data_IF_778821540021
#
_entry.id   IF_778821540021
#
_cell.length_a   1.000
_cell.length_b   1.000
_cell.length_c   1.000
_cell.angle_alpha   90.00
_cell.angle_beta   90.00
_cell.angle_gamma   90.00
#
_symmetry.space_group_name_H-M   'P 1'
#
loop_
_entity.id
_entity.type
_entity.pdbx_description
1 polymer ?
#
# COMPACT_ATOMS: atom_id res chain seq x y z
N UNK A 1 52.64 -46.37 -15.30
CA UNK A 1 53.05 -46.65 -14.19
C UNK A 1 52.98 -45.51 -12.85
N UNK A 2 51.63 -45.32 -12.25
CA UNK A 2 51.94 -44.97 -10.46
C UNK A 2 50.85 -45.35 -9.92
N UNK A 3 50.80 -46.02 -9.06
CA UNK A 3 50.31 -46.62 -8.06
C UNK A 3 49.02 -45.57 -7.25
N UNK A 4 47.97 -45.88 -7.17
CA UNK A 4 47.21 -45.46 -6.39
C UNK A 4 46.99 -46.05 -4.63
N UNK A 5 46.66 -45.04 -3.91
CA UNK A 5 46.33 -44.73 -2.53
C UNK A 5 44.99 -44.83 -1.87
N UNK A 6 44.52 -46.39 -1.53
CA UNK A 6 43.19 -46.22 -1.20
C UNK A 6 43.70 -45.94 0.47
N UNK A 7 42.59 -45.01 0.88
CA UNK A 7 42.71 -44.85 2.30
C UNK A 7 41.40 -45.26 3.18
N UNK A 8 40.99 -46.30 3.29
CA UNK A 8 40.12 -46.80 4.36
C UNK A 8 39.66 -46.50 5.44
N UNK A 9 38.51 -45.23 5.69
CA UNK A 9 38.36 -45.21 7.35
C UNK A 9 37.41 -46.24 7.80
N UNK A 10 37.62 -46.24 8.58
CA UNK A 10 36.74 -47.06 9.63
C UNK A 10 36.15 -46.49 10.45
N UNK A 11 34.63 -47.14 10.53
CA UNK A 11 33.19 -46.33 11.64
C UNK A 11 33.24 -47.55 12.74
N UNK A 12 33.76 -46.84 13.68
CA UNK A 12 33.13 -47.23 14.91
C UNK A 12 32.32 -46.87 15.30
N UNK A 13 31.10 -48.08 15.26
CA UNK A 13 29.70 -47.87 16.51
C UNK A 13 30.50 -47.84 18.11
N UNK A 14 29.85 -47.16 18.66
CA UNK A 14 29.81 -47.47 20.23
C UNK A 14 28.02 -47.44 20.42
N UNK A 15 27.72 -48.80 20.59
CA UNK A 15 26.34 -49.33 21.35
C UNK A 15 26.68 -49.55 22.98
N UNK A 16 25.83 -47.71 23.47
CA UNK A 16 25.90 -47.70 25.01
C UNK A 16 24.40 -48.35 25.31
N UNK A 17 24.70 -49.43 26.10
CA UNK A 17 23.32 -50.27 27.21
C UNK A 17 22.72 -49.31 27.85
N UNK A 18 21.47 -48.76 28.11
CA UNK A 18 20.54 -48.21 29.03
C UNK A 18 20.39 -50.00 29.52
N UNK A 19 20.54 -49.06 31.09
CA UNK A 19 20.07 -50.01 32.49
C UNK A 19 18.98 -48.79 32.92
N UNK A 20 18.15 -49.15 33.21
CA UNK A 20 16.55 -48.76 34.15
C UNK A 20 17.13 -48.28 35.57
N UNK A 21 16.96 -47.41 35.93
CA UNK A 21 16.86 -46.95 37.00
C UNK A 21 15.60 -45.97 37.35
N UNK A 22 14.18 -46.56 38.06
CA UNK A 22 13.63 -45.63 38.94
C UNK A 22 13.39 -44.38 39.62
N UNK A 23 13.21 -43.12 39.41
CA UNK A 23 12.51 -42.61 40.57
C UNK A 23 13.73 -40.79 40.27
N UNK A 24 13.26 -40.09 39.00
CA UNK A 24 13.50 -38.84 39.36
C UNK A 24 12.13 -37.88 39.26
N UNK A 25 12.11 -36.39 40.12
CA UNK A 25 10.73 -35.90 39.71
C UNK A 25 10.88 -35.34 38.37
N UNK A 26 9.77 -35.75 37.86
CA UNK A 26 8.91 -35.11 36.58
C UNK A 26 8.90 -33.19 37.19
N UNK A 27 10.04 -32.87 35.82
CA UNK A 27 9.79 -30.92 36.42
C UNK A 27 9.22 -30.78 35.67
N UNK A 28 8.78 -30.03 35.99
CA UNK A 28 7.05 -29.08 36.24
C UNK A 28 8.05 -28.26 34.91
N UNK A 29 7.42 -28.21 33.52
CA UNK A 29 7.69 -27.25 32.61
C UNK A 29 6.78 -25.87 32.97
N UNK A 30 7.40 -24.80 33.54
CA UNK A 30 6.94 -23.79 33.96
C UNK A 30 6.61 -23.38 31.99
N UNK A 31 4.98 -23.42 31.63
CA UNK A 31 5.20 -22.50 30.58
C UNK A 31 5.83 -21.27 30.80
N UNK A 32 7.29 -21.11 29.62
CA UNK A 32 6.99 -19.70 29.52
C UNK A 32 6.13 -18.83 28.99
N UNK A 33 5.32 -17.97 29.73
CA UNK A 33 4.53 -16.65 29.27
C UNK A 33 5.11 -16.57 27.88
N UNK A 34 4.64 -17.08 26.44
CA UNK A 34 5.23 -16.70 25.64
C UNK A 34 4.46 -15.10 25.61
N UNK A 35 5.34 -13.91 25.78
CA UNK A 35 5.11 -12.57 25.33
C UNK A 35 4.59 -12.71 23.58
N UNK A 36 3.57 -12.96 23.76
CA UNK A 36 2.87 -12.37 22.42
C UNK A 36 2.91 -10.65 21.74
N UNK A 37 4.34 -10.79 21.28
CA UNK A 37 4.34 -10.39 21.05
C UNK A 37 3.71 -9.54 19.85
N UNK A 38 2.51 -9.06 19.12
CA UNK A 38 1.98 -8.87 17.91
C UNK A 38 2.95 -8.48 17.22
N UNK A 39 3.31 -9.71 16.38
CA UNK A 39 4.59 -8.84 15.29
C UNK A 39 3.57 -7.96 14.42
N UNK A 40 4.80 -6.55 14.26
CA UNK A 40 4.65 -5.38 13.48
C UNK A 40 4.93 -5.30 12.47
N UNK A 41 4.41 -4.90 11.17
CA UNK A 41 5.31 -5.12 10.30
C UNK A 41 5.60 -3.73 9.51
N UNK A 42 6.80 -3.52 9.01
CA UNK A 42 7.55 -2.76 8.34
C UNK A 42 7.51 -1.93 7.09
N UNK A 43 6.93 -1.55 6.03
CA UNK A 43 6.89 -1.35 5.03
C UNK A 43 7.41 -0.38 4.49
N UNK A 44 8.62 -0.15 4.06
CA UNK A 44 9.71 0.97 3.10
C UNK A 44 8.68 1.87 2.50
N UNK A 45 9.07 2.68 2.13
CA UNK A 45 8.24 4.03 0.99
C UNK A 45 9.04 4.78 0.82
N UNK A 46 9.29 4.64 -0.32
CA UNK A 46 9.68 5.81 -1.85
C UNK A 46 8.90 6.70 -2.47
N UNK A 47 9.29 7.81 -2.23
CA UNK A 47 8.74 8.69 -3.26
C UNK A 47 9.54 9.43 -4.28
N UNK A 48 9.14 8.97 -5.54
CA UNK A 48 9.55 9.54 -6.76
C UNK A 48 8.71 10.75 -7.11
N UNK A 49 9.51 12.11 -7.15
CA UNK A 49 8.93 13.10 -7.54
C UNK A 49 9.92 13.62 -8.09
N UNK A 50 8.73 13.76 -9.66
CA UNK A 50 8.31 14.52 -10.52
C UNK A 50 8.89 16.03 -11.20
N UNK A 51 10.09 16.55 -11.48
CA UNK A 51 10.30 17.63 -11.84
C UNK A 51 10.49 18.04 -13.50
N UNK A 52 10.54 19.53 -13.84
CA UNK A 52 10.92 19.69 -14.89
C UNK A 52 11.65 21.37 -14.83
N UNK A 53 11.76 21.82 -13.87
CA UNK A 53 11.94 22.54 -13.32
C UNK A 53 11.25 23.68 -13.63
N UNK A 54 10.12 23.87 -13.15
CA UNK A 54 9.12 24.56 -12.69
C UNK A 54 8.85 24.88 -11.59
N UNK A 55 9.12 26.17 -10.85
CA UNK A 55 8.57 26.79 -9.54
C UNK A 55 8.32 25.89 -8.70
N UNK A 56 6.75 25.08 -9.01
CA UNK A 56 5.87 24.20 -8.00
C UNK A 56 6.61 23.44 -7.91
N UNK A 57 6.92 22.50 -8.76
CA UNK A 57 7.98 21.57 -8.12
C UNK A 57 9.39 21.35 -7.67
N UNK A 58 9.78 22.26 -6.99
CA UNK A 58 10.83 22.84 -5.64
C UNK A 58 10.23 22.37 -4.41
N UNK A 59 8.66 22.97 -4.43
CA UNK A 59 8.17 23.21 -3.00
C UNK A 59 8.01 21.59 -2.44
N UNK A 60 7.92 20.42 -2.69
CA UNK A 60 7.83 19.17 -1.84
C UNK A 60 9.12 18.81 -1.28
N UNK A 61 8.70 19.26 0.16
CA UNK A 61 9.86 19.13 0.98
C UNK A 61 9.96 17.49 2.19
N UNK A 62 11.02 17.34 2.46
CA UNK A 62 11.27 16.00 3.11
C UNK A 62 10.78 16.04 4.76
N UNK A 63 10.39 17.04 4.94
CA UNK A 63 9.45 17.17 6.23
C UNK A 63 8.06 17.01 5.82
N UNK A 64 7.48 17.40 4.82
CA UNK A 64 6.35 17.41 4.33
C UNK A 64 5.80 15.85 3.88
N UNK A 65 6.93 15.12 3.36
CA UNK A 65 6.62 13.51 3.23
C UNK A 65 6.46 12.51 4.26
N UNK A 66 7.33 13.70 5.27
CA UNK A 66 7.35 12.76 6.76
C UNK A 66 6.09 12.53 7.44
N UNK A 67 5.64 14.04 7.53
CA UNK A 67 4.19 14.40 8.09
C UNK A 67 2.86 13.73 7.04
N UNK A 68 2.91 13.60 6.09
CA UNK A 68 1.63 12.78 5.15
C UNK A 68 2.18 11.32 5.32
N UNK A 69 3.24 10.63 5.75
CA UNK A 69 3.26 9.25 6.21
C UNK A 69 3.27 8.69 7.56
N UNK A 70 3.22 9.79 8.45
CA UNK A 70 3.37 9.95 10.04
C UNK A 70 1.45 9.65 10.19
N UNK A 71 1.22 10.75 9.14
CA UNK A 71 -0.27 10.78 9.55
C UNK A 71 -0.97 9.46 8.41
N UNK A 72 -0.36 9.22 7.42
CA UNK A 72 -1.09 7.59 7.06
C UNK A 72 -1.50 7.02 8.02
N UNK A 73 -0.41 6.51 8.66
CA UNK A 73 -0.05 5.44 9.90
C UNK A 73 -1.47 5.54 10.53
N UNK A 74 -1.79 6.73 11.05
CA UNK A 74 -2.87 6.96 12.30
C UNK A 74 -3.99 6.03 11.66
N UNK A 75 -4.27 6.22 10.52
CA UNK A 75 -5.45 5.15 9.57
C UNK A 75 -5.31 3.41 9.80
N UNK A 76 -4.02 3.52 9.94
CA UNK A 76 -3.69 1.69 10.06
C UNK A 76 -3.59 1.37 11.18
N UNK A 77 -2.99 2.28 12.33
CA UNK A 77 -2.67 1.81 13.75
C UNK A 77 -3.42 2.21 14.81
N UNK A 78 -5.11 2.72 14.46
CA UNK A 78 -6.32 2.51 15.57
C UNK A 78 -5.88 4.26 16.58
N UNK A 79 -4.75 4.57 16.28
CA UNK A 79 -4.43 6.07 17.11
C UNK A 79 -5.35 7.10 16.87
N UNK A 80 -6.20 6.92 15.95
CA UNK A 80 -7.36 7.98 15.26
C UNK A 80 -9.00 7.46 16.60
N UNK A 81 -8.39 6.33 16.84
CA UNK A 81 -9.87 5.33 17.31
C UNK A 81 -10.97 5.53 16.56
N UNK A 82 -10.88 5.29 15.24
CA UNK A 82 -11.83 4.92 14.23
C UNK A 82 -11.26 3.92 12.78
N UNK A 83 -9.93 3.33 13.40
CA UNK A 83 -9.49 2.48 12.52
C UNK A 83 -9.29 1.10 13.32
N UNK A 84 -9.08 0.16 12.76
CA UNK A 84 -8.44 -0.85 13.43
C UNK A 84 -6.97 -0.94 13.31
N UNK A 85 -5.92 -1.52 14.71
CA UNK A 85 -4.53 -1.60 13.90
C UNK A 85 -4.35 -3.04 13.32
N UNK A 86 -3.69 -3.27 12.52
CA UNK A 86 -3.75 -3.85 11.28
C UNK A 86 -1.89 -4.40 11.62
N UNK A 87 -1.38 -3.62 12.83
CA UNK A 87 -0.02 -4.10 13.12
C UNK A 87 0.84 -3.97 11.88
N UNK A 88 1.03 -2.71 11.32
CA UNK A 88 1.65 -2.25 9.53
C UNK A 88 2.03 -1.16 10.04
N UNK A 89 3.16 -0.43 9.94
CA UNK A 89 3.58 0.54 9.60
C UNK A 89 4.64 1.31 8.49
N UNK A 90 3.66 2.26 7.60
CA UNK A 90 4.83 2.81 6.50
C UNK A 90 6.17 3.85 7.18
N UNK A 91 6.99 2.96 6.57
CA UNK A 91 8.07 4.41 6.86
C UNK A 91 9.13 4.56 5.44
N UNK A 92 9.84 5.74 6.13
CA UNK A 92 10.48 6.75 4.81
C UNK A 92 11.81 5.41 4.55
N UNK A 93 11.96 4.98 3.11
CA UNK A 93 13.19 4.32 2.84
C UNK A 93 14.35 5.55 3.48
N UNK A 94 15.42 4.69 4.11
CA UNK A 94 16.36 5.32 4.11
C UNK A 94 17.93 5.29 3.48
N UNK A 95 17.74 4.24 2.53
CA UNK A 95 18.41 3.44 1.49
C UNK A 95 18.20 2.90 0.00
N UNK A 96 18.66 2.95 -0.75
CA UNK A 96 18.47 2.50 -2.38
C UNK A 96 18.78 1.58 -2.65
N UNK A 97 18.00 1.21 -3.30
CA UNK A 97 18.51 -0.19 -4.15
C UNK A 97 19.95 -0.95 -4.33
N UNK A 98 20.62 0.08 -4.17
CA UNK A 98 22.20 -0.30 -4.00
C UNK A 98 22.79 -0.14 -2.54
N UNK A 99 22.15 -0.11 -1.70
CA UNK A 99 22.29 -0.23 -0.11
C UNK A 99 23.05 1.15 0.31
N UNK A 100 22.87 2.56 -0.81
CA UNK A 100 23.48 3.35 -0.30
C UNK A 100 22.34 4.33 0.33
N UNK A 101 22.90 5.33 1.60
CA UNK A 101 22.21 5.93 1.92
C UNK A 101 21.53 7.49 1.51
N UNK A 102 20.08 7.31 1.32
CA UNK A 102 19.64 8.69 1.05
C UNK A 102 19.68 9.80 1.40
N UNK A 103 19.91 10.76 0.45
CA UNK A 103 20.86 12.37 0.93
C UNK A 103 19.25 13.07 1.64
N UNK A 104 17.95 12.44 1.36
CA UNK A 104 16.79 12.80 1.72
C UNK A 104 16.01 11.39 1.73
N UNK A 105 15.04 11.14 3.16
CA UNK A 105 14.22 9.84 3.38
C UNK A 105 13.60 9.93 2.70
N UNK A 106 13.62 9.02 1.99
CA UNK A 106 11.89 8.66 1.51
C UNK A 106 11.73 8.98 -0.08
N UNK A 107 13.10 10.39 -0.84
CA UNK A 107 12.67 11.09 -1.55
C UNK A 107 13.67 10.30 -2.92
N UNK A 108 13.01 10.40 -3.83
CA UNK A 108 13.77 10.33 -5.21
C UNK A 108 13.14 11.40 -6.16
N UNK A 109 14.03 12.28 -6.71
CA UNK A 109 14.02 13.14 -7.36
C UNK A 109 14.45 13.15 -8.66
N UNK A 110 13.03 12.71 -9.64
CA UNK A 110 13.49 12.57 -10.94
C UNK A 110 13.34 13.97 -11.94
N UNK A 111 13.99 13.52 -12.93
CA UNK A 111 14.23 15.28 -13.78
C UNK A 111 13.97 14.38 -14.91
N UNK A 112 12.47 15.47 -15.84
CA UNK A 112 11.99 15.27 -16.65
C UNK A 112 11.55 15.93 -17.49
N UNK A 113 11.30 16.04 -18.67
CA UNK A 113 10.76 17.39 -19.86
C UNK A 113 9.23 17.55 -19.22
N UNK A 114 8.83 17.21 -19.43
CA UNK A 114 7.14 17.73 -18.36
C UNK A 114 6.86 16.43 -17.39
N UNK A 115 6.54 17.31 -16.33
CA UNK A 115 6.23 16.74 -15.39
C UNK A 115 4.60 16.75 -14.73
N UNK A 116 4.15 17.21 -15.91
CA UNK A 116 2.43 17.23 -16.06
C UNK A 116 2.06 15.84 -16.92
N UNK A 117 1.49 15.15 -16.30
CA UNK A 117 1.59 13.77 -16.99
C UNK A 117 -0.76 13.19 -16.95
N UNK A 118 -0.44 12.78 -17.60
CA UNK A 118 -2.08 11.94 -17.69
C UNK A 118 -1.87 10.47 -16.77
N UNK A 119 -2.69 9.88 -15.46
CA UNK A 119 -2.06 9.24 -14.76
C UNK A 119 -2.33 7.73 -15.01
N UNK A 120 -3.39 8.04 -15.75
CA UNK A 120 -4.27 6.49 -16.09
C UNK A 120 -3.22 5.82 -17.12
N UNK A 121 -2.53 6.60 -18.61
CA UNK A 121 -1.58 6.36 -19.37
C UNK A 121 -0.21 6.16 -18.90
N UNK A 122 0.18 6.79 -17.73
CA UNK A 122 1.31 6.78 -16.94
C UNK A 122 1.48 5.21 -16.12
N UNK A 123 0.11 5.13 -15.51
CA UNK A 123 0.18 3.37 -14.59
C UNK A 123 -0.13 2.25 -15.58
N UNK A 124 -0.68 2.85 -17.29
CA UNK A 124 -0.44 1.37 -18.56
C UNK A 124 0.96 1.83 -19.12
N UNK A 125 1.75 2.26 -19.37
CA UNK A 125 3.10 2.52 -20.10
C UNK A 125 4.48 1.79 -19.49
N UNK A 126 4.80 0.61 -19.85
CA UNK A 126 5.55 -0.28 -19.45
C UNK A 126 6.97 0.56 -19.44
N UNK A 127 7.21 1.39 -20.23
CA UNK A 127 8.60 2.55 -20.01
C UNK A 127 8.69 3.01 -18.38
N UNK A 128 7.72 3.34 -18.15
CA UNK A 128 7.69 3.94 -16.57
C UNK A 128 7.92 2.70 -15.60
N UNK A 129 8.20 1.25 -15.79
CA UNK A 129 8.97 0.31 -15.01
C UNK A 129 10.16 0.88 -14.39
N UNK A 130 10.48 1.44 -15.65
CA UNK A 130 11.91 2.35 -15.14
C UNK A 130 12.17 3.15 -13.69
N UNK A 131 11.22 3.78 -13.36
CA UNK A 131 11.20 4.53 -12.24
C UNK A 131 11.14 3.63 -11.17
N UNK A 132 10.38 2.42 -11.30
CA UNK A 132 10.79 1.72 -9.78
C UNK A 132 11.61 1.60 -8.89
N UNK A 133 11.73 1.26 -7.92
CA UNK A 133 12.86 0.26 -7.25
C UNK A 133 11.97 -0.83 -6.72
N UNK A 134 12.87 -2.02 -6.14
CA UNK A 134 12.35 -3.34 -6.53
C UNK A 134 11.20 -3.06 -5.68
N UNK A 135 9.75 -3.57 -5.95
CA UNK A 135 8.62 -3.67 -5.40
C UNK A 135 8.32 -4.79 -4.50
N UNK A 136 9.53 -6.37 -4.47
CA UNK A 136 9.80 -7.04 -3.04
C UNK A 136 10.24 -6.07 -1.64
N UNK A 137 10.31 -4.59 -1.88
CA UNK A 137 11.00 -3.93 -0.91
C UNK A 137 10.79 -2.74 -0.70
N UNK A 138 10.28 -2.00 -1.43
CA UNK A 138 9.64 -0.94 -1.19
C UNK A 138 8.44 -0.60 -1.93
N UNK A 139 7.28 -0.10 -1.51
CA UNK A 139 6.13 0.61 -2.31
C UNK A 139 6.50 1.66 -2.35
N UNK A 140 6.52 2.06 -3.93
CA UNK A 140 6.75 3.32 -4.87
C UNK A 140 5.60 3.96 -5.05
N UNK A 141 5.83 4.93 -4.59
CA UNK A 141 4.84 6.30 -4.52
C UNK A 141 4.98 7.23 -6.24
N UNK A 142 4.36 7.56 -6.56
CA UNK A 142 5.14 8.74 -8.17
C UNK A 142 4.66 9.70 -7.62
N UNK A 143 5.26 10.87 -7.44
CA UNK A 143 4.67 12.06 -7.44
C UNK A 143 4.91 13.46 -8.63
N UNK A 144 3.57 13.32 -9.18
CA UNK A 144 3.81 14.31 -10.74
C UNK A 144 2.49 15.20 -10.41
N UNK A 145 2.30 16.08 -11.62
CA UNK A 145 1.08 16.66 -11.67
C UNK A 145 0.54 15.74 -12.56
N UNK A 146 -0.93 15.94 -12.09
CA UNK A 146 -2.07 14.97 -13.45
C UNK A 146 -2.67 16.35 -14.14
N UNK A 147 -2.58 15.52 -15.27
CA UNK A 147 -3.48 16.26 -16.61
C UNK A 147 -5.14 16.99 -16.17
N UNK A 148 -5.78 15.50 -15.45
CA UNK A 148 -6.98 15.63 -14.99
C UNK A 148 -6.25 16.17 -13.48
N UNK A 149 -6.81 17.52 -12.88
CA UNK A 149 -7.33 17.82 -11.51
C UNK A 149 -8.22 17.10 -10.74
N UNK A 150 -9.33 16.87 -11.40
CA UNK A 150 -10.18 15.92 -10.44
C UNK A 150 -9.75 14.40 -9.76
N UNK A 151 -8.67 13.56 -10.42
CA UNK A 151 -8.08 12.65 -9.61
C UNK A 151 -6.87 13.26 -8.71
N UNK A 152 -6.86 12.85 -7.76
CA UNK A 152 -6.12 12.90 -6.57
C UNK A 152 -5.22 12.00 -6.96
N UNK A 153 -5.32 10.66 -6.86
CA UNK A 153 -4.89 9.61 -6.54
C UNK A 153 -4.82 8.09 -7.27
N UNK A 154 -3.95 7.37 -7.76
CA UNK A 154 -4.67 6.19 -8.37
C UNK A 154 -3.55 5.11 -7.96
N UNK A 155 -4.10 3.61 -7.81
CA UNK A 155 -3.03 2.72 -7.19
C UNK A 155 -3.79 1.41 -8.57
N UNK A 156 -2.67 0.64 -8.09
CA UNK A 156 -2.95 -0.93 -8.32
C UNK A 156 -2.98 -1.94 -6.85
N UNK A 157 -4.58 -2.78 -7.72
CA UNK A 157 -4.03 -4.07 -6.69
C UNK A 157 -3.43 -4.96 -6.61
N UNK A 158 -3.25 -5.46 -5.50
CA UNK A 158 -1.95 -6.47 -5.41
C UNK A 158 -2.14 -7.52 -6.30
N UNK A 159 -1.34 -8.63 -6.41
CA UNK A 159 -1.90 -9.68 -7.12
C UNK A 159 -1.78 -11.27 -6.09
N UNK A 160 -2.20 -12.48 -6.06
CA UNK A 160 -1.56 -13.50 -5.17
C UNK A 160 -0.55 -14.41 -6.11
N UNK A 161 -0.14 -15.01 -5.08
CA UNK A 161 1.04 -15.90 -5.69
C UNK A 161 0.82 -17.67 -5.37
N UNK A 162 0.45 -18.64 -6.52
CA UNK A 162 -0.38 -19.58 -5.76
C UNK A 162 0.52 -20.42 -4.61
N UNK A 163 -0.02 -21.05 -4.17
CA UNK A 163 -1.05 -22.10 -3.76
C UNK A 163 -1.96 -20.71 -3.34
N UNK A 164 -1.59 -19.63 -2.90
CA UNK A 164 -2.77 -18.26 -2.29
C UNK A 164 -3.54 -17.86 -2.73
N UNK A 165 -4.87 -17.59 -2.57
CA UNK A 165 -5.79 -17.28 -3.35
C UNK A 165 -6.86 -15.92 -2.51
N UNK A 166 -7.04 -15.12 -3.06
CA UNK A 166 -7.54 -14.03 -2.27
C UNK A 166 -8.71 -13.93 -3.75
N UNK A 167 -9.94 -13.99 -3.44
CA UNK A 167 -10.80 -13.41 -3.72
C UNK A 167 -11.12 -11.91 -4.69
N UNK A 168 -11.20 -11.74 -5.25
CA UNK A 168 -11.33 -10.66 -6.61
C UNK A 168 -9.85 -10.18 -7.13
N UNK A 169 -8.94 -10.63 -6.09
CA UNK A 169 -7.24 -10.15 -6.60
C UNK A 169 -6.77 -11.37 -7.28
N UNK A 170 -5.94 -10.94 -8.49
CA UNK A 170 -5.30 -11.84 -9.81
C UNK A 170 -4.02 -12.71 -9.32
N UNK A 171 -4.71 -14.14 -9.54
CA UNK A 171 -3.43 -15.21 -8.95
C UNK A 171 -3.11 -15.37 -10.15
N UNK A 172 -1.69 -15.14 -9.88
CA UNK A 172 -0.28 -15.59 -10.41
C UNK A 172 0.44 -16.97 -10.39
N UNK A 173 1.26 -17.29 -11.08
CA UNK A 173 2.10 -18.54 -11.06
C UNK A 173 3.52 -17.77 -10.01
N UNK A 174 3.79 -17.05 -10.54
CA UNK A 174 5.38 -16.77 -9.88
C UNK A 174 5.10 -15.12 -9.28
N UNK A 175 5.53 -14.73 -8.53
CA UNK A 175 6.05 -12.94 -8.16
C UNK A 175 6.58 -12.49 -9.19
N UNK A 176 6.52 -11.26 -10.06
CA UNK A 176 6.79 -10.87 -10.65
C UNK A 176 8.19 -9.91 -10.58
N UNK A 177 9.22 -10.24 -11.36
CA UNK A 177 10.22 -9.54 -10.79
C UNK A 177 10.41 -7.83 -11.52
N UNK A 178 10.96 -7.06 -11.39
CA UNK A 178 10.87 -5.97 -12.24
C UNK A 178 11.35 -6.23 -13.40
N UNK A 179 12.25 -7.24 -14.16
CA UNK A 179 12.62 -7.29 -15.45
C UNK A 179 10.94 -7.81 -16.00
N UNK A 180 9.82 -8.76 -15.33
CA UNK A 180 8.52 -9.43 -15.94
C UNK A 180 7.62 -8.40 -15.71
N UNK A 181 7.47 -7.76 -15.02
CA UNK A 181 6.48 -6.62 -15.00
C UNK A 181 5.91 -6.06 -16.50
N UNK A 182 5.06 -5.93 -16.21
CA UNK A 182 4.02 -5.70 -17.82
C UNK A 182 3.88 -4.05 -17.57
N UNK A 183 3.45 -3.90 -16.26
CA UNK A 183 2.97 -2.43 -15.99
C UNK A 183 3.54 -1.56 -14.60
N UNK A 184 4.00 -0.42 -14.64
CA UNK A 184 4.94 0.01 -13.35
C UNK A 184 3.64 -0.29 -11.98
N UNK A 185 3.88 -0.82 -11.08
CA UNK A 185 2.95 -1.35 -10.61
C UNK A 185 3.14 -0.63 -8.81
N UNK A 186 2.80 0.52 -8.96
CA UNK A 186 2.99 1.40 -7.91
C UNK A 186 1.81 2.19 -7.22
N UNK A 187 1.72 3.59 -6.35
CA UNK A 187 1.07 4.39 -6.02
C UNK A 187 1.49 5.40 -6.95
N UNK A 188 0.20 6.10 -7.59
CA UNK A 188 0.73 7.34 -8.34
C UNK A 188 -0.61 8.55 -7.55
N UNK A 189 0.16 9.68 -7.02
CA UNK A 189 -0.72 10.67 -6.36
C UNK A 189 -0.04 11.99 -7.02
N UNK A 190 -1.41 13.08 -7.16
CA UNK A 190 -1.24 14.11 -7.90
C UNK A 190 -0.65 15.29 -6.71
N UNK A 191 1.12 15.53 -7.42
CA UNK A 191 1.50 16.61 -6.57
C UNK A 191 1.54 17.79 -6.55
N UNK A 192 -0.14 18.45 -7.15
CA UNK A 192 -0.57 19.73 -7.12
C UNK A 192 -0.74 19.71 -5.68
N UNK A 193 -1.23 18.53 -5.05
CA UNK A 193 -2.46 18.75 -3.70
C UNK A 193 -1.18 18.87 -2.26
N UNK A 194 0.05 17.76 -2.93
CA UNK A 194 0.65 17.58 -1.82
C UNK A 194 1.25 18.81 -0.76
N UNK A 195 0.96 19.98 -1.02
CA UNK A 195 1.67 21.00 0.23
C UNK A 195 0.38 21.87 0.01
N UNK A 196 -0.89 21.04 0.25
CA UNK A 196 -1.94 22.18 0.47
C UNK A 196 -2.31 23.62 0.21
N UNK A 197 -1.78 23.45 -0.59
CA UNK A 197 -1.71 25.33 -1.27
C UNK A 197 -2.74 24.87 -2.62
N UNK A 198 -3.40 23.91 -2.91
CA UNK A 198 -3.97 24.33 -4.24
C UNK A 198 -5.48 24.38 -3.89
N UNK A 199 -5.98 25.54 -3.75
CA UNK A 199 -7.05 26.29 -3.88
C UNK A 199 -7.53 26.47 -4.94
N UNK A 200 -7.96 25.54 -5.83
CA UNK A 200 -8.71 25.26 -7.35
C UNK A 200 -10.35 26.07 -6.67
N UNK A 201 -10.67 27.08 -7.31
CA UNK A 201 -11.89 27.49 -7.60
C UNK A 201 -12.91 26.63 -8.33
N UNK A 202 -14.21 26.18 -7.36
CA UNK A 202 -14.57 25.26 -8.04
C UNK A 202 -14.30 23.89 -7.18
N UNK A 203 -13.46 23.05 -6.67
CA UNK A 203 -12.86 22.07 -5.80
C UNK A 203 -13.51 21.96 -5.18
N UNK A 204 -14.00 20.66 -4.41
CA UNK A 204 -14.76 20.69 -2.77
C UNK A 204 -13.95 19.78 -2.21
N UNK A 205 -11.96 20.26 -2.08
CA UNK A 205 -11.24 19.28 -1.56
C UNK A 205 -10.52 20.16 -1.16
N UNK A 206 -10.23 19.71 0.58
CA UNK A 206 -9.59 20.19 1.59
C UNK A 206 -8.15 19.82 1.30
N UNK A 207 -7.18 20.78 1.48
CA UNK A 207 -5.19 20.32 1.44
C UNK A 207 -5.08 18.88 2.09
N UNK A 208 -5.79 18.87 3.36
CA UNK A 208 -5.59 17.64 3.98
C UNK A 208 -5.79 16.31 3.19
N UNK A 209 -6.59 16.61 2.21
CA UNK A 209 -7.07 15.06 1.81
C UNK A 209 -5.65 14.69 0.82
N UNK A 210 -4.57 14.58 0.65
CA UNK A 210 -3.84 14.05 0.23
C UNK A 210 -3.24 13.23 1.31
N UNK A 211 -3.47 13.70 2.61
CA UNK A 211 -3.49 12.22 3.30
C UNK A 211 -4.72 11.16 3.06
N UNK A 212 -5.39 11.50 2.99
CA UNK A 212 -6.87 10.63 3.17
C UNK A 212 -6.76 9.92 1.81
N UNK A 213 -5.99 10.97 0.58
CA UNK A 213 -5.86 9.92 -0.58
C UNK A 213 -4.79 9.40 -0.47
N UNK A 214 -3.52 9.55 -0.06
CA UNK A 214 -2.46 8.60 0.45
C UNK A 214 -2.96 7.35 1.26
N UNK A 215 -3.79 7.41 1.76
CA UNK A 215 -3.86 6.46 2.83
C UNK A 215 -4.94 5.02 2.39
N UNK A 216 -5.96 5.84 1.35
CA UNK A 216 -7.17 5.91 0.64
C UNK A 216 -6.45 4.61 -0.33
N UNK A 217 -5.04 5.31 -1.43
CA UNK A 217 -4.33 4.67 -2.31
C UNK A 217 -3.54 3.60 -1.30
N UNK A 218 -3.10 3.75 -0.52
CA UNK A 218 -2.02 2.51 -0.11
C UNK A 218 -3.35 1.28 0.60
N UNK A 219 -4.51 1.89 0.91
CA UNK A 219 -5.40 0.56 0.91
C UNK A 219 -5.69 -0.42 -0.02
N UNK A 220 -5.72 0.32 -1.27
CA UNK A 220 -6.07 0.06 -2.80
C UNK A 220 -4.21 -1.21 -3.28
N UNK A 221 -3.40 -0.65 -2.93
CA UNK A 221 -2.17 -1.18 -2.83
C UNK A 221 -1.99 -2.26 -1.54
N UNK A 222 -3.01 -2.31 -0.80
CA UNK A 222 -2.83 -3.85 -0.08
C UNK A 222 -4.16 -4.58 -0.05
N UNK A 223 -5.00 -4.23 -1.13
CA UNK A 223 -5.85 -5.42 -1.47
C UNK A 223 -7.34 -5.14 -1.08
N UNK A 224 -7.59 -3.99 -0.58
CA UNK A 224 -8.52 -3.25 -0.39
C UNK A 224 -9.39 -2.97 -1.58
N UNK A 225 -10.82 -3.02 -1.59
CA UNK A 225 -11.21 -2.53 -2.75
C UNK A 225 -12.39 -1.47 -2.34
N UNK A 226 -13.04 -0.73 -3.24
CA UNK A 226 -14.03 0.20 -2.58
C UNK A 226 -15.13 -0.52 -2.27
N UNK A 227 -16.00 0.00 -1.22
CA UNK A 227 -17.00 -0.52 -0.41
C UNK A 227 -18.37 -0.47 -1.12
N UNK A 228 -18.00 0.50 -2.17
CA UNK A 228 -19.55 1.32 -2.76
C UNK A 228 -19.44 -0.36 -4.04
N UNK A 229 -20.37 -0.28 -4.39
CA UNK A 229 -20.67 -1.10 -6.31
C UNK A 229 -19.84 -0.52 -6.97
N UNK A 230 -18.66 -1.16 -7.88
CA UNK A 230 -18.34 -1.08 -8.89
C UNK A 230 -18.51 -2.31 -10.21
N UNK A 231 -19.95 -2.77 -10.45
CA UNK A 231 -20.33 -3.36 -11.35
C UNK A 231 -19.31 -2.73 -12.87
N UNK A 232 -19.60 -3.61 -13.73
CA UNK A 232 -19.40 -3.20 -15.57
C UNK A 232 -20.65 -3.16 -15.69
N UNK A 233 -20.80 -1.96 -17.00
CA UNK A 233 -21.69 -2.36 -17.91
C UNK A 233 -21.53 -2.98 -19.04
N UNK A 234 -22.35 -3.65 -20.43
CA UNK A 234 -22.24 -4.40 -21.56
C UNK A 234 -20.96 -3.32 -22.25
N UNK A 235 -20.59 -2.07 -21.98
CA UNK A 235 -19.88 -1.28 -22.65
C UNK A 235 -18.83 -1.29 -22.03
N UNK A 236 -18.09 -1.92 -20.39
CA UNK A 236 -17.19 -1.76 -19.53
C UNK A 236 -16.66 -0.51 -19.14
N UNK A 237 -17.89 0.74 -18.77
CA UNK A 237 -17.83 1.38 -18.04
C UNK A 237 -18.45 1.16 -16.61
N UNK A 238 -18.04 1.89 -15.72
CA UNK A 238 -17.96 1.51 -14.17
C UNK A 238 -19.47 2.02 -13.61
N UNK A 239 -20.06 0.98 -13.13
CA UNK A 239 -21.52 1.46 -12.74
C UNK A 239 -21.46 1.40 -10.81
N UNK A 240 -21.94 2.92 -9.99
CA UNK A 240 -21.70 2.98 -8.79
C UNK A 240 -22.81 3.06 -8.16
N UNK A 241 -24.14 3.39 -9.33
CA UNK A 241 -25.70 3.26 -8.88
C UNK A 241 -26.51 1.77 -8.42
N UNK A 242 -25.64 1.06 -8.05
CA UNK A 242 -26.44 -0.43 -7.53
C UNK A 242 -25.62 -0.72 -6.14
N UNK A 243 -26.09 -1.87 -5.30
CA UNK A 243 -26.27 -1.98 -4.06
C UNK A 243 -25.43 -3.75 -3.86
N UNK A 244 -24.95 -3.75 -5.26
CA UNK A 244 -24.00 -5.23 -5.44
C UNK A 244 -22.74 -4.80 -4.41
N UNK A 245 -22.30 -6.68 -3.56
CA UNK A 245 -21.24 -6.37 -3.22
C UNK A 245 -20.02 -6.76 -3.84
N UNK A 246 -19.00 -5.97 -4.01
CA UNK A 246 -18.05 -5.97 -4.93
C UNK A 246 -16.31 -5.64 -4.17
N UNK A 247 -16.62 -5.68 -2.55
CA UNK A 247 -15.54 -5.13 -2.17
C UNK A 247 -15.01 -6.57 -1.78
N UNK A 248 -15.51 -8.03 -1.72
CA UNK A 248 -15.25 -8.95 -1.86
C UNK A 248 -14.72 -9.30 -0.22
N UNK A 249 -15.62 -8.34 0.70
CA UNK A 249 -15.45 -8.29 1.91
C UNK A 249 -17.04 -8.63 3.20
N UNK A 250 -17.01 -9.54 3.83
CA UNK A 250 -18.83 -9.41 4.62
C UNK A 250 -18.92 -8.90 5.58
N UNK A 251 -17.61 -8.22 6.19
CA UNK A 251 -17.64 -7.05 7.29
C UNK A 251 -18.55 -5.91 6.63
N UNK A 252 -18.22 -5.61 5.09
CA UNK A 252 -18.91 -4.43 4.85
C UNK A 252 -20.29 -4.43 4.29
N UNK A 253 -20.89 -3.46 4.35
CA UNK A 253 -22.19 -3.79 3.84
C UNK A 253 -22.52 -2.71 2.29
N UNK A 254 -22.61 -3.49 1.55
CA UNK A 254 -22.76 -2.48 -0.15
C UNK A 254 -23.27 -1.37 0.05
N UNK A 255 -22.92 -0.76 -0.75
CA UNK A 255 -23.99 1.03 -0.94
C UNK A 255 -24.30 1.96 -2.46
N UNK A 256 -24.98 1.87 -2.91
CA UNK A 256 -24.90 2.95 -4.02
C UNK A 256 -24.49 4.10 -3.67
N UNK A 257 -23.33 4.68 -4.28
CA UNK A 257 -22.74 5.86 -4.09
C UNK A 257 -23.11 6.80 -4.70
N UNK A 258 -23.97 6.70 -5.32
CA UNK A 258 -24.84 7.84 -6.31
C UNK A 258 -25.64 8.62 -5.30
N UNK A 259 -26.87 7.36 -4.70
CA UNK A 259 -27.67 7.82 -3.49
C UNK A 259 -26.92 8.33 -2.38
N UNK A 260 -25.57 8.24 -1.81
CA UNK A 260 -24.88 8.51 -0.84
C UNK A 260 -24.26 9.81 -1.12
N UNK A 261 -23.85 10.43 -2.74
CA UNK A 261 -23.36 11.49 -2.60
C UNK A 261 -25.00 11.93 -2.64
N UNK A 262 -25.89 12.15 -3.23
CA UNK A 262 -26.84 12.76 -3.18
C UNK A 262 -27.61 13.13 -1.84
N UNK A 263 -27.50 12.38 -1.20
CA UNK A 263 -27.40 11.93 0.45
C UNK A 263 -27.07 13.39 0.83
N UNK A 264 -25.54 13.43 1.10
CA UNK A 264 -24.66 13.98 1.31
C UNK A 264 -24.57 15.55 0.91
N UNK A 265 -25.10 15.67 -0.45
CA UNK A 265 -25.11 17.27 -1.11
C UNK A 265 -26.41 17.90 -0.72
N UNK A 266 -27.79 17.29 -0.27
CA UNK A 266 -28.96 17.77 0.66
C UNK A 266 -28.96 17.86 1.87
N UNK A 267 -28.00 17.11 2.41
CA UNK A 267 -28.48 16.50 4.34
C UNK A 267 -27.85 17.06 4.96
N UNK A 268 -26.40 17.15 4.13
CA UNK A 268 -24.91 17.87 5.05
C UNK A 268 -24.69 18.91 4.68
N UNK A 269 -24.53 20.10 5.61
CA UNK A 269 -24.02 21.84 5.01
C UNK A 269 -23.22 21.55 4.52
N UNK A 270 -22.92 21.94 3.66
CA UNK A 270 -21.31 22.44 2.97
C UNK A 270 -20.16 23.26 3.30
N UNK A 271 -20.72 23.81 4.84
CA UNK A 271 -19.46 23.99 6.08
C UNK A 271 -18.84 22.79 6.57
N UNK A 272 -19.30 21.88 6.07
CA UNK A 272 -19.12 20.41 7.29
C UNK A 272 -18.10 19.64 6.52
N UNK A 273 -18.24 19.99 5.00
CA UNK A 273 -17.61 19.21 4.14
C UNK A 273 -16.09 18.88 4.03
N UNK A 274 -15.19 20.19 4.59
CA UNK A 274 -13.73 19.94 5.13
C UNK A 274 -13.54 18.92 5.97
N UNK A 275 -14.42 18.35 6.51
CA UNK A 275 -14.40 16.92 7.13
C UNK A 275 -14.50 15.47 6.27
N UNK A 276 -14.64 16.01 4.51
CA UNK A 276 -15.77 14.94 3.31
C UNK A 276 -15.06 13.55 3.80
N UNK A 277 -13.82 13.74 3.37
CA UNK A 277 -13.01 11.88 3.17
C UNK A 277 -13.07 10.95 4.61
N UNK A 278 -13.47 11.93 5.98
CA UNK A 278 -13.54 10.88 6.98
C UNK A 278 -14.79 9.95 6.66
N UNK A 279 -15.53 10.31 5.80
CA UNK A 279 -17.09 9.75 5.14
C UNK A 279 -16.93 8.48 4.33
N UNK A 280 -15.84 8.42 3.74
CA UNK A 280 -15.20 7.11 2.98
C UNK A 280 -15.48 6.07 4.08
N UNK A 281 -15.03 6.23 5.51
CA UNK A 281 -15.11 5.42 6.41
C UNK A 281 -16.01 5.87 7.75
N UNK A 282 -16.89 6.51 7.36
CA UNK A 282 -18.40 6.09 7.86
C UNK A 282 -19.13 5.39 7.42
N UNK A 283 -19.80 4.54 8.22
CA UNK A 283 -21.04 3.55 7.66
C UNK A 283 -22.07 4.41 7.49
N UNK A 284 -21.96 4.72 5.30
CA UNK A 284 -23.37 5.41 4.79
C UNK A 284 -24.34 4.65 6.11
N UNK A 285 -25.88 5.79 6.11
CA UNK A 285 -26.83 5.19 6.20
C UNK A 285 -27.15 3.65 5.63
N UNK A 286 -27.37 3.03 5.82
CA UNK A 286 -27.61 2.01 5.02
C UNK A 286 -28.93 2.17 4.07
N UNK A 287 -28.43 2.83 2.84
CA UNK A 287 -29.17 2.38 1.23
C UNK A 287 -29.47 1.83 0.54
N UNK A 288 -29.32 0.53 0.98
CA UNK A 288 -29.49 -0.73 0.16
C UNK A 288 -30.60 -0.99 0.90
#
# INVERSE_FOLDING_TARGET
MRTTLFTLFALLFFIISCEDSENSPTPSIKESDTDNQEESYQLPVIFHIFYDGSDSDQTVTTKRIKEIIDACNNYYDNSNNKSVDIHLKFILATHNNEGKVLSEAGIERIKVNNAELDCDNFMDDKSNIQYLWDTDQYINIMLYRFTNKNILGISYLPYTVKPDKLEGLNQLNFLPTHSTLTYPHCISINKLYINGKANIEGQIYNPSDVIATLAHELGHYLGLYHTFNETKDSAGNIITNLCEDTDYCTDTSPYNRDEYKDFLDNYIPKSNYSAGWSIVFLRPPVIC
#
